data_IF_316706868072
#
_entry.id   IF_316706868072
#
_cell.length_a   1.000
_cell.length_b   1.000
_cell.length_c   1.000
_cell.angle_alpha   90.00
_cell.angle_beta   90.00
_cell.angle_gamma   90.00
#
_symmetry.space_group_name_H-M   'P 1'
#
loop_
_entity.id
_entity.type
_entity.pdbx_description
1 polymer ?
#
# COMPACT_ATOMS: atom_id res chain seq x y z
N UNK A 1 9.54 11.51 24.57
CA UNK A 1 8.77 11.27 24.03
C UNK A 1 8.44 11.88 23.20
N UNK A 2 7.74 11.62 21.75
CA UNK A 2 7.83 12.46 20.52
C UNK A 2 6.19 13.05 20.60
N UNK A 3 5.89 13.78 19.71
CA UNK A 3 4.56 13.89 19.76
C UNK A 3 3.81 13.36 18.90
N UNK A 4 3.97 12.30 17.69
CA UNK A 4 3.79 11.43 17.43
C UNK A 4 2.86 10.38 18.23
N UNK A 5 3.90 9.35 19.09
CA UNK A 5 3.90 8.55 20.26
C UNK A 5 2.75 9.58 21.42
N UNK A 6 2.61 10.65 21.50
CA UNK A 6 1.75 11.16 22.25
C UNK A 6 0.51 10.99 22.06
N UNK A 7 0.04 11.75 20.55
CA UNK A 7 -0.86 11.27 20.22
C UNK A 7 -1.64 10.15 20.08
N UNK A 8 -0.37 9.27 19.71
CA UNK A 8 -1.26 7.43 19.40
C UNK A 8 -1.74 6.74 21.22
N UNK A 9 -0.88 7.67 21.93
CA UNK A 9 -1.49 7.40 23.35
C UNK A 9 -2.82 8.02 23.35
N UNK A 10 -3.06 9.32 22.97
CA UNK A 10 -4.62 9.82 23.55
C UNK A 10 -5.30 9.37 22.45
N UNK A 11 -5.21 8.80 21.67
CA UNK A 11 -6.14 7.75 20.87
C UNK A 11 -6.49 6.56 21.77
N UNK A 12 -5.96 6.32 22.82
CA UNK A 12 -6.32 4.97 23.68
C UNK A 12 -5.73 3.72 22.98
N UNK A 13 -4.60 4.05 21.58
CA UNK A 13 -3.73 2.90 20.93
C UNK A 13 -2.44 2.07 22.21
N UNK A 14 -3.20 1.38 22.50
CA UNK A 14 -1.56 0.76 23.05
C UNK A 14 -0.42 0.23 22.24
N UNK A 15 1.03 0.44 23.03
CA UNK A 15 2.19 0.95 22.22
C UNK A 15 2.71 -0.27 22.15
N UNK A 16 1.98 -1.47 22.72
CA UNK A 16 2.50 -3.17 22.46
C UNK A 16 1.93 -3.72 21.40
N UNK A 17 0.57 -3.01 20.71
CA UNK A 17 -0.26 -3.52 19.89
C UNK A 17 0.64 -3.69 18.81
N UNK A 18 0.60 -4.98 18.07
CA UNK A 18 1.36 -6.04 17.00
C UNK A 18 0.06 -5.77 15.48
N UNK A 19 0.95 -5.16 14.56
CA UNK A 19 0.42 -5.88 13.40
C UNK A 19 1.60 -6.79 12.87
N UNK A 20 0.70 -7.46 11.94
CA UNK A 20 1.46 -8.76 11.00
C UNK A 20 1.43 -8.12 9.69
N UNK A 21 2.57 -8.04 8.55
CA UNK A 21 2.56 -8.04 7.40
C UNK A 21 3.38 -9.19 6.61
N UNK A 22 2.11 -10.01 6.17
CA UNK A 22 3.19 -11.13 4.92
C UNK A 22 3.56 -10.25 3.58
N UNK A 23 4.80 -10.28 3.45
CA UNK A 23 5.28 -9.81 2.09
C UNK A 23 6.39 -11.18 1.50
N UNK A 24 5.84 -11.50 0.33
CA UNK A 24 6.28 -12.74 -0.17
C UNK A 24 6.26 -14.09 0.28
N UNK A 25 7.39 -14.55 0.60
CA UNK A 25 7.40 -15.61 1.94
C UNK A 25 7.78 -15.40 3.19
N UNK A 26 7.66 -14.27 3.75
CA UNK A 26 8.28 -13.68 5.14
C UNK A 26 7.06 -13.20 5.69
N UNK A 27 7.12 -13.22 6.86
CA UNK A 27 5.96 -12.39 7.63
C UNK A 27 7.12 -11.60 8.78
N UNK A 28 6.69 -10.28 8.91
CA UNK A 28 7.11 -9.36 9.65
C UNK A 28 6.26 -8.60 10.61
N UNK A 29 6.40 -8.64 11.79
CA UNK A 29 5.59 -8.33 12.74
C UNK A 29 6.42 -6.80 13.43
N UNK A 30 5.50 -5.99 13.83
CA UNK A 30 5.93 -4.74 14.48
C UNK A 30 4.92 -4.59 15.77
N UNK A 31 5.22 -3.91 16.69
CA UNK A 31 4.65 -3.67 17.39
C UNK A 31 4.45 -1.89 16.82
N UNK A 32 3.16 -1.48 17.85
CA UNK A 32 3.06 0.33 17.46
C UNK A 32 5.05 0.48 18.15
N UNK A 33 4.76 0.48 18.65
CA UNK A 33 6.29 0.90 19.26
C UNK A 33 7.52 1.06 18.42
N UNK A 34 7.30 0.29 17.61
CA UNK A 34 8.38 -0.27 16.16
C UNK A 34 8.14 0.57 15.39
N UNK A 35 6.55 0.67 14.85
CA UNK A 35 6.43 1.33 13.58
C UNK A 35 6.99 2.90 14.03
N UNK A 36 6.71 3.34 15.34
CA UNK A 36 6.76 4.84 15.61
C UNK A 36 8.25 5.06 15.28
N UNK A 37 9.17 4.02 16.01
CA UNK A 37 10.43 4.56 16.14
C UNK A 37 10.88 4.78 14.90
N UNK A 38 10.81 3.69 13.76
CA UNK A 38 11.39 3.25 12.41
C UNK A 38 10.98 4.61 11.49
N UNK A 39 9.25 5.24 12.10
CA UNK A 39 8.73 6.13 10.95
C UNK A 39 9.90 7.69 11.38
N UNK A 40 9.63 7.53 12.61
CA UNK A 40 10.78 9.03 12.92
C UNK A 40 12.05 8.83 12.81
N UNK A 41 12.35 8.03 12.17
CA UNK A 41 13.87 8.39 11.66
C UNK A 41 13.90 8.04 10.16
N UNK A 42 12.94 7.52 9.50
CA UNK A 42 12.70 7.66 7.92
C UNK A 42 11.57 8.37 7.30
N UNK A 43 10.64 9.15 8.33
CA UNK A 43 10.18 10.08 7.58
C UNK A 43 11.20 11.73 7.33
N UNK A 44 10.82 12.26 5.93
CA UNK A 44 10.52 13.91 6.08
C UNK A 44 10.55 14.42 7.31
N UNK A 45 10.97 15.36 7.93
CA UNK A 45 10.27 16.71 8.61
C UNK A 45 8.43 16.61 7.91
N UNK A 46 8.12 17.19 6.69
CA UNK A 46 6.98 17.12 6.19
C UNK A 46 6.22 16.22 6.45
N UNK A 47 6.55 15.60 6.55
CA UNK A 47 5.64 13.94 6.29
C UNK A 47 5.77 13.71 7.80
N UNK A 48 6.50 13.82 8.15
CA UNK A 48 6.39 14.08 10.19
C UNK A 48 5.23 14.85 10.56
N UNK A 49 5.55 15.78 10.05
CA UNK A 49 4.55 16.88 10.05
C UNK A 49 2.84 16.61 10.00
N UNK A 50 3.07 16.40 9.01
CA UNK A 50 1.58 16.04 8.74
C UNK A 50 1.25 14.71 8.78
N UNK A 51 1.54 14.09 9.26
CA UNK A 51 1.19 12.72 10.35
C UNK A 51 0.75 13.14 11.76
N UNK A 52 1.37 14.58 12.14
CA UNK A 52 0.89 14.30 13.16
C UNK A 52 -0.03 14.95 12.83
N UNK A 53 -0.80 16.17 11.75
CA UNK A 53 -1.75 16.47 11.47
C UNK A 53 -3.07 15.76 11.26
N UNK A 54 -2.73 14.70 10.94
CA UNK A 54 -4.03 13.93 10.32
C UNK A 54 -4.03 13.43 11.49
N UNK A 55 -3.24 12.65 12.58
CA UNK A 55 -3.62 11.98 13.38
C UNK A 55 -4.40 12.59 14.65
N UNK A 56 -3.75 14.01 14.54
CA UNK A 56 -4.65 14.92 15.82
C UNK A 56 -6.38 14.81 15.27
N UNK A 57 -6.68 14.80 14.06
CA UNK A 57 -7.81 14.63 13.86
C UNK A 57 -8.73 13.39 13.98
N UNK A 58 -8.01 12.48 13.48
CA UNK A 58 -8.52 11.02 13.23
C UNK A 58 -9.05 10.43 14.49
N UNK A 59 -9.96 9.70 14.61
CA UNK A 59 -10.63 8.55 15.34
C UNK A 59 -10.06 7.56 15.04
N UNK A 60 -9.79 7.17 16.49
CA UNK A 60 -9.38 5.67 16.81
C UNK A 60 -8.97 4.34 15.83
N UNK A 61 -10.01 4.48 14.95
CA UNK A 61 -10.20 3.06 13.86
C UNK A 61 -9.30 3.77 12.47
N UNK A 62 -8.98 5.09 12.61
CA UNK A 62 -8.60 5.70 11.18
C UNK A 62 -7.07 5.90 11.77
N UNK A 63 -6.76 6.19 13.16
CA UNK A 63 -5.22 5.82 13.86
C UNK A 63 -4.55 4.55 13.53
N UNK A 64 -5.87 3.56 13.62
CA UNK A 64 -4.54 2.47 13.65
C UNK A 64 -4.59 2.16 12.29
N UNK A 65 -5.99 2.09 11.38
CA UNK A 65 -5.20 2.41 10.19
C UNK A 65 -4.21 2.82 9.59
N UNK A 66 -3.60 3.84 10.21
CA UNK A 66 -2.62 5.13 9.48
C UNK A 66 -1.47 4.14 10.08
N UNK A 67 -1.31 3.90 10.98
CA UNK A 67 -0.47 3.03 11.79
C UNK A 67 -0.02 2.02 11.13
N UNK A 68 -1.20 1.03 10.64
CA UNK A 68 -1.13 -0.06 10.06
C UNK A 68 -0.37 0.01 8.49
N UNK A 69 -0.66 1.14 7.91
CA UNK A 69 -0.04 1.40 6.27
C UNK A 69 1.07 2.30 6.77
N UNK A 70 2.08 2.89 7.58
CA UNK A 70 3.33 3.12 7.90
C UNK A 70 4.04 1.60 8.14
N UNK A 71 3.36 0.80 9.14
CA UNK A 71 3.77 -0.71 9.83
C UNK A 71 4.35 -1.33 8.31
N UNK A 72 3.31 -1.13 7.49
CA UNK A 72 2.97 -1.88 5.68
C UNK A 72 4.32 -1.22 5.37
N UNK A 73 4.02 -0.01 5.09
CA UNK A 73 5.69 0.82 4.28
C UNK A 73 7.18 0.32 4.71
N UNK A 74 7.18 0.43 6.32
CA UNK A 74 8.44 -0.49 6.49
C UNK A 74 8.60 -1.93 6.56
N UNK A 75 7.46 -2.74 6.89
CA UNK A 75 7.91 -4.11 6.14
C UNK A 75 8.16 -4.29 4.83
N UNK A 76 7.80 -3.31 4.09
CA UNK A 76 7.83 -3.23 2.44
C UNK A 76 9.52 -3.15 2.14
N UNK A 77 10.05 -1.48 2.55
CA UNK A 77 11.51 -1.51 2.90
C UNK A 77 12.06 -2.25 3.43
N UNK A 78 11.39 -2.96 4.58
CA UNK A 78 12.55 -4.19 5.08
C UNK A 78 13.14 -5.31 4.19
N UNK A 79 11.85 -5.97 3.46
CA UNK A 79 11.92 -6.87 2.77
C UNK A 79 12.55 -6.66 1.23
N UNK A 80 12.51 -5.73 0.53
CA UNK A 80 12.50 -5.16 -0.46
C UNK A 80 13.30 -4.09 -1.21
N UNK A 81 13.48 -3.19 -0.20
CA UNK A 81 14.25 -1.88 0.50
C UNK A 81 12.92 -0.57 -0.21
N UNK A 82 13.92 0.38 -0.15
CA UNK A 82 13.42 1.47 -0.79
C UNK A 82 13.08 1.83 -2.00
N UNK A 83 13.66 1.41 -2.94
CA UNK A 83 13.11 1.63 -4.46
C UNK A 83 12.24 0.97 -4.77
N UNK A 84 12.18 -0.17 -4.58
CA UNK A 84 11.01 -1.32 -4.64
C UNK A 84 9.97 -0.94 -4.14
N UNK A 85 9.89 -0.33 -2.94
CA UNK A 85 8.50 0.29 -2.53
C UNK A 85 8.18 1.46 -3.53
N UNK A 86 8.99 2.06 -3.40
CA UNK A 86 8.31 2.86 -4.21
C UNK A 86 7.56 2.94 -5.60
N UNK A 87 8.20 1.75 -6.40
CA UNK A 87 7.72 1.33 -7.30
C UNK A 87 6.35 1.10 -7.53
N UNK A 88 5.88 0.04 -5.70
CA UNK A 88 4.66 -0.68 -5.72
C UNK A 88 3.82 0.82 -5.59
N UNK A 89 4.57 1.65 -4.44
CA UNK A 89 3.52 3.12 -4.13
C UNK A 89 3.31 3.57 -5.63
N UNK A 90 3.77 3.59 -6.30
CA UNK A 90 3.83 4.66 -7.26
C UNK A 90 2.37 3.89 -8.32
N UNK A 91 2.81 2.62 -8.32
CA UNK A 91 1.76 1.74 -8.82
C UNK A 91 0.10 2.13 -8.27
N UNK A 92 0.06 1.79 -7.02
CA UNK A 92 -1.18 2.18 -6.48
C UNK A 92 -1.77 3.68 -6.49
N UNK A 93 -0.59 4.25 -6.58
CA UNK A 93 -1.21 5.98 -6.96
C UNK A 93 -1.97 6.54 -8.59
N UNK A 94 -1.12 5.28 -9.00
CA UNK A 94 -2.19 5.57 -10.46
C UNK A 94 -3.55 5.24 -10.54
N UNK A 95 -3.91 4.45 -9.49
CA UNK A 95 -5.52 4.19 -9.66
C UNK A 95 -6.38 5.34 -8.61
N UNK A 96 -5.53 6.37 -8.48
CA UNK A 96 -5.68 7.44 -8.06
C UNK A 96 -6.36 8.42 -8.97
N UNK A 97 -5.62 8.36 -9.73
CA UNK A 97 -5.97 8.95 -11.17
C UNK A 97 -7.32 8.91 -11.74
N UNK A 98 -8.06 7.63 -11.83
CA UNK A 98 -8.78 7.05 -13.24
C UNK A 98 -9.58 6.42 -12.31
N UNK A 99 -11.05 5.75 -12.85
CA UNK A 99 -11.56 4.53 -12.38
C UNK A 99 -11.32 3.70 -13.02
N UNK A 100 -11.16 4.15 -14.49
CA UNK A 100 -10.72 2.90 -15.42
C UNK A 100 -10.11 1.89 -15.27
N UNK A 101 -9.95 0.70 -15.95
CA UNK A 101 -9.16 -0.52 -15.56
C UNK A 101 -8.15 -0.14 -15.96
N UNK A 102 -7.15 -0.62 -14.87
CA UNK A 102 -5.85 -0.05 -15.56
C UNK A 102 -5.19 -1.84 -15.50
N UNK A 103 -4.26 -1.39 -17.08
CA UNK A 103 -3.27 -2.80 -17.89
C UNK A 103 -2.37 -3.36 -16.96
N UNK A 104 -1.63 -3.71 -16.20
CA UNK A 104 -0.08 -3.94 -15.63
C UNK A 104 0.13 -5.44 -16.32
N UNK A 105 1.22 -5.25 -16.54
CA UNK A 105 2.23 -6.46 -17.16
C UNK A 105 2.80 -6.97 -16.48
N UNK A 106 3.15 -8.28 -16.38
CA UNK A 106 4.04 -8.70 -15.46
C UNK A 106 5.43 -9.33 -15.98
N UNK A 107 6.25 -9.07 -16.09
CA UNK A 107 7.41 -9.46 -16.98
C UNK A 107 7.19 -11.09 -16.89
N UNK A 108 7.17 -11.93 -15.61
CA UNK A 108 7.62 -13.00 -15.79
C UNK A 108 6.77 -13.52 -16.65
N UNK A 109 6.73 -15.10 -17.71
CA UNK A 109 5.92 -15.16 -18.94
C UNK A 109 4.66 -16.11 -18.00
N UNK A 110 4.45 -16.65 -16.55
CA UNK A 110 4.07 -17.46 -16.01
C UNK A 110 2.98 -16.47 -15.24
N UNK A 111 3.19 -15.37 -15.45
CA UNK A 111 1.71 -13.88 -14.31
C UNK A 111 1.53 -13.44 -15.82
N UNK A 112 0.64 -14.21 -16.32
CA UNK A 112 -0.50 -13.10 -17.20
C UNK A 112 -0.57 -12.04 -17.17
N UNK A 113 -1.32 -11.16 -18.22
CA UNK A 113 -1.68 -9.76 -18.23
C UNK A 113 -3.11 -9.74 -16.70
N UNK A 114 -2.69 -8.69 -15.79
CA UNK A 114 -3.46 -8.29 -14.82
C UNK A 114 -3.97 -6.77 -14.58
N UNK A 115 -5.25 -6.42 -14.37
CA UNK A 115 -6.33 -5.53 -13.99
C UNK A 115 -5.98 -5.25 -12.85
N UNK A 116 -6.42 -3.94 -12.63
CA UNK A 116 -5.50 -3.36 -11.46
C UNK A 116 -7.12 -1.94 -11.46
N UNK A 117 -8.33 -2.11 -10.58
CA UNK A 117 -9.12 -0.84 -10.98
C UNK A 117 -9.87 0.13 -9.51
N UNK A 118 -9.87 0.88 -9.29
CA UNK A 118 -10.52 1.34 -8.96
C UNK A 118 -12.13 2.02 -8.63
N UNK A 119 -13.03 1.42 -7.88
CA UNK A 119 -14.55 2.47 -8.21
C UNK A 119 -14.73 2.86 -7.15
N UNK A 120 -14.91 3.85 -6.63
CA UNK A 120 -15.19 4.43 -5.58
C UNK A 120 -13.98 4.15 -3.89
N UNK A 121 -14.84 3.68 -3.20
CA UNK A 121 -13.84 3.45 -2.56
C UNK A 121 -13.22 1.45 -2.34
N UNK A 122 -13.84 1.19 -2.97
CA UNK A 122 -13.73 -0.35 -3.56
C UNK A 122 -12.08 -0.65 -4.58
N UNK A 123 -11.24 -1.33 -4.39
CA UNK A 123 -10.05 -1.37 -5.48
C UNK A 123 -10.12 -3.27 -5.68
N UNK A 124 -9.54 -3.33 -7.18
CA UNK A 124 -9.64 -4.79 -7.32
C UNK A 124 -8.73 -5.17 -8.14
N UNK A 125 -8.16 -6.67 -8.03
CA UNK A 125 -7.22 -7.26 -8.49
C UNK A 125 -7.27 -8.37 -9.23
N UNK A 126 -7.28 -8.58 -10.76
CA UNK A 126 -7.55 -9.70 -11.25
C UNK A 126 -7.09 -10.01 -12.74
N UNK A 127 -7.21 -11.22 -13.19
CA UNK A 127 -6.19 -11.60 -14.41
C UNK A 127 -6.81 -11.00 -15.60
N UNK A 128 -6.44 -10.58 -16.57
CA UNK A 128 -7.13 -10.09 -18.11
C UNK A 128 -7.90 -11.23 -18.51
N UNK A 129 -9.29 -11.33 -18.88
CA UNK A 129 -10.02 -12.45 -19.00
C UNK A 129 -11.05 -13.42 -17.99
N UNK A 130 -9.98 -12.80 -16.75
CA UNK A 130 -11.05 -13.49 -15.72
C UNK A 130 -12.04 -12.34 -14.93
N UNK A 131 -12.79 -12.95 -14.43
CA UNK A 131 -13.87 -12.43 -13.95
C UNK A 131 -12.80 -11.67 -12.38
N UNK A 132 -14.19 -9.97 -12.26
CA UNK A 132 -13.84 -9.08 -11.66
C UNK A 132 -13.38 -9.87 -10.03
N UNK A 133 -12.07 -9.54 -9.21
CA UNK A 133 -11.91 -10.14 -8.03
C UNK A 133 -12.98 -9.62 -7.30
N UNK A 134 -13.23 -10.31 -5.80
CA UNK A 134 -13.69 -10.27 -4.59
C UNK A 134 -12.95 -8.29 -4.29
N UNK A 135 -14.27 -7.63 -3.90
CA UNK A 135 -14.04 -5.40 -2.98
C UNK A 135 -12.92 -6.07 -2.49
N UNK A 136 -11.88 -4.86 -2.39
CA UNK A 136 -10.73 -4.89 -1.49
C UNK A 136 -10.45 -3.21 -1.48
N UNK A 137 -9.94 -2.97 0.07
CA UNK A 137 -9.76 -1.67 0.12
C UNK A 137 -8.25 -1.45 -0.23
N UNK A 138 -7.63 -0.01 -0.22
CA UNK A 138 -6.61 0.14 -0.76
C UNK A 138 -4.83 -0.71 -0.14
N UNK A 139 -5.32 -0.15 1.29
CA UNK A 139 -4.37 -0.96 2.04
C UNK A 139 -4.28 -3.10 2.00
N UNK A 140 -5.33 -3.85 1.34
CA UNK A 140 -5.74 -4.77 0.98
C UNK A 140 -4.92 -4.81 -0.41
N UNK A 141 -5.03 -3.77 -1.36
CA UNK A 141 -5.02 -4.12 -2.61
C UNK A 141 -3.21 -4.18 -2.28
N UNK A 142 -2.58 -3.27 -1.53
CA UNK A 142 -1.53 -3.17 -1.42
C UNK A 142 -0.37 -4.38 -0.87
N UNK A 143 -0.77 -5.06 0.09
CA UNK A 143 -0.67 -6.38 0.56
C UNK A 143 -0.69 -7.26 -0.42
N UNK A 144 -1.96 -7.71 -1.72
CA UNK A 144 -1.88 -8.31 -2.50
C UNK A 144 -0.93 -7.93 -3.84
N UNK A 145 -0.37 -6.69 -3.79
CA UNK A 145 0.29 -6.66 -4.83
C UNK A 145 1.90 -7.06 -4.26
N UNK A 146 2.11 -6.99 -2.82
CA UNK A 146 3.55 -6.91 -2.29
C UNK A 146 3.60 -8.86 -2.17
N UNK A 147 2.41 -9.50 -2.39
CA UNK A 147 2.44 -11.27 -1.92
C UNK A 147 2.46 -11.35 -3.52
N UNK A 148 1.78 -11.18 -4.04
CA UNK A 148 2.03 -11.60 -5.37
C UNK A 148 3.32 -11.50 -6.51
N UNK A 149 3.78 -10.36 -6.88
CA UNK A 149 4.32 -9.62 -7.47
C UNK A 149 5.66 -9.47 -7.09
N UNK A 150 6.90 -9.50 -7.63
CA UNK A 150 7.84 -9.10 -7.71
C UNK A 150 7.87 -7.25 -8.15
N UNK A 151 8.04 -6.19 -7.87
CA UNK A 151 7.72 -4.61 -7.86
C UNK A 151 8.77 -4.94 -9.60
N UNK A 152 10.12 -5.44 -9.62
CA UNK A 152 10.58 -5.50 -10.97
C UNK A 152 10.23 -5.70 -12.06
N UNK A 153 9.09 -6.83 -11.88
CA UNK A 153 8.45 -7.75 -12.84
C UNK A 153 7.53 -6.48 -13.28
N UNK A 154 6.56 -5.58 -12.65
CA UNK A 154 5.52 -4.70 -13.04
C UNK A 154 6.05 -3.67 -13.89
N UNK A 155 4.94 -3.66 -15.33
CA UNK A 155 4.56 -2.59 -16.35
C UNK A 155 3.67 -2.25 -15.79
N UNK A 156 3.60 -1.14 -15.67
CA UNK A 156 1.86 -0.53 -16.02
C UNK A 156 2.05 0.29 -17.44
N UNK A 157 0.78 -0.31 -18.06
CA UNK A 157 0.48 0.49 -19.68
C UNK A 157 -0.35 1.23 -18.68
N UNK A 158 -0.16 2.74 -19.54
CA UNK A 158 -1.13 3.79 -19.46
C UNK A 158 -1.80 3.57 -20.54
N UNK A 159 -2.97 3.17 -20.83
CA UNK A 159 -3.53 2.72 -21.89
C UNK A 159 -4.26 3.97 -22.80
N UNK A 160 -3.60 4.76 -22.88
CA UNK A 160 -3.59 5.53 -23.97
C UNK A 160 -4.25 5.40 -24.73
N UNK A 161 -6.11 5.45 -24.87
CA UNK A 161 -7.02 3.93 -25.58
C UNK A 161 -6.96 4.37 -27.08
N UNK A 162 -6.07 5.16 -27.82
CA UNK A 162 -6.18 5.22 -29.08
C UNK A 162 -5.80 4.07 -29.95
N UNK A 163 -6.00 2.47 -29.78
CA UNK A 163 -5.54 1.57 -30.28
C UNK A 163 -6.84 0.33 -30.10
N UNK A 164 -7.86 0.57 -30.10
CA UNK A 164 -9.12 -0.54 -30.05
C UNK A 164 -9.86 -0.23 -31.62
N UNK A 165 -8.34 -0.83 -32.82
CA UNK A 165 -9.45 -0.59 -33.59
C UNK A 165 -10.22 -2.51 -33.98
N UNK A 166 -11.16 -1.89 -33.68
CA UNK A 166 -12.40 -2.97 -34.36
C UNK A 166 -11.94 -3.71 -35.38
N UNK A 167 -11.70 -5.20 -35.54
CA UNK A 167 -11.91 -5.97 -36.66
C UNK A 167 -12.82 -6.85 -36.41
#
# INVERSE_FOLDING_TARGET
>A
MDALTKFVIRKGIPLATNFSYRIKDKTIEYTVTDILLRYSKTSTKEEYKNSISHLKKATRELALSFLNGIGQRNAIIEVYGYEKYTRFEYTTMTLSLTEEPILFRVKNPELSNWVMQKKGDACYLYRQNEGVSNPMNIQQLFTELCTKFDPDDIEIDFVDNEDYIDT
#
